data_IF_361046761246
#
_entry.id   IF_361046761246
#
_cell.length_a   1.000
_cell.length_b   1.000
_cell.length_c   1.000
_cell.angle_alpha   90.00
_cell.angle_beta   90.00
_cell.angle_gamma   90.00
#
_symmetry.space_group_name_H-M   'P 1'
#
loop_
_entity.id
_entity.type
_entity.pdbx_description
1 polymer ?
#
# COMPACT_ATOMS: atom_id res chain seq x y z
N UNK A 1 -43.41 72.62 -38.09
CA UNK A 1 -42.21 72.12 -38.11
C UNK A 1 -41.26 71.37 -37.52
N UNK A 2 -41.45 71.57 -36.31
CA UNK A 2 -40.61 70.90 -35.12
C UNK A 2 -40.40 68.86 -34.32
N UNK A 3 -41.65 68.52 -35.30
CA UNK A 3 -41.49 67.06 -34.83
C UNK A 3 -40.83 66.12 -35.60
N UNK A 4 -40.74 66.54 -37.19
CA UNK A 4 -39.80 65.68 -37.92
C UNK A 4 -37.74 65.66 -37.49
N UNK A 5 -37.50 67.03 -37.00
CA UNK A 5 -35.95 67.25 -36.92
C UNK A 5 -35.47 66.66 -35.72
N UNK A 6 -36.48 66.27 -34.57
CA UNK A 6 -36.26 65.67 -33.47
C UNK A 6 -35.81 64.34 -33.85
N UNK A 7 -36.85 63.60 -35.01
CA UNK A 7 -36.92 61.94 -34.79
C UNK A 7 -35.65 61.24 -35.69
N UNK A 8 -35.04 62.63 -36.61
CA UNK A 8 -33.83 62.34 -37.13
C UNK A 8 -32.88 62.11 -36.29
N UNK A 9 -32.32 63.31 -35.58
CA UNK A 9 -31.50 63.42 -34.71
C UNK A 9 -31.56 62.46 -33.49
N UNK A 10 -32.58 61.58 -32.99
CA UNK A 10 -33.00 60.36 -32.52
C UNK A 10 -32.40 58.92 -32.89
N UNK A 11 -32.51 59.16 -34.37
CA UNK A 11 -32.19 57.71 -34.91
C UNK A 11 -30.80 58.02 -35.42
N UNK A 12 -30.08 59.06 -35.66
CA UNK A 12 -29.14 59.04 -35.81
C UNK A 12 -27.97 58.26 -34.23
N UNK A 13 -28.72 59.52 -33.41
CA UNK A 13 -27.89 59.06 -32.08
C UNK A 13 -28.19 57.71 -31.91
N UNK A 14 -29.33 56.76 -32.38
CA UNK A 14 -29.30 55.48 -31.62
C UNK A 14 -28.23 54.52 -32.64
N UNK A 15 -28.16 54.96 -34.36
CA UNK A 15 -27.27 54.33 -35.15
C UNK A 15 -26.03 54.17 -34.42
N UNK A 16 -25.61 55.60 -34.08
CA UNK A 16 -24.15 55.51 -33.42
C UNK A 16 -23.89 55.03 -32.30
N UNK A 17 -24.65 54.57 -31.10
CA UNK A 17 -24.29 54.11 -30.32
C UNK A 17 -24.80 52.52 -30.32
N UNK A 18 -25.45 51.87 -31.75
CA UNK A 18 -25.60 50.51 -31.97
C UNK A 18 -24.16 50.05 -32.32
N UNK A 19 -23.23 51.24 -33.28
CA UNK A 19 -22.35 51.11 -34.06
C UNK A 19 -20.79 51.01 -32.88
N UNK A 20 -21.06 51.31 -31.63
CA UNK A 20 -20.04 51.64 -30.64
C UNK A 20 -20.24 50.57 -29.27
N UNK A 21 -22.05 50.15 -29.65
CA UNK A 21 -22.18 48.87 -28.75
C UNK A 21 -21.25 47.67 -29.48
N UNK A 22 -21.41 47.49 -31.09
CA UNK A 22 -20.61 46.39 -31.79
C UNK A 22 -19.56 46.32 -31.75
N UNK A 23 -18.72 47.68 -32.10
CA UNK A 23 -17.09 47.65 -32.26
C UNK A 23 -16.82 47.68 -30.48
N UNK A 24 -17.04 47.65 -29.54
CA UNK A 24 -16.66 47.09 -28.16
C UNK A 24 -16.83 45.78 -27.81
N UNK A 25 -18.40 45.46 -28.05
CA UNK A 25 -18.58 43.23 -28.63
C UNK A 25 -17.07 42.75 -29.44
N UNK A 26 -16.18 43.85 -30.81
CA UNK A 26 -15.20 42.97 -31.67
C UNK A 26 -14.42 43.48 -30.57
N UNK A 27 -13.90 44.43 -29.58
CA UNK A 27 -12.67 44.45 -29.34
C UNK A 27 -12.39 43.33 -27.79
N UNK A 28 -13.72 43.45 -27.07
CA UNK A 28 -13.79 42.25 -26.36
C UNK A 28 -12.83 41.18 -26.39
N UNK A 29 -13.67 40.69 -27.75
CA UNK A 29 -13.79 39.48 -28.46
C UNK A 29 -12.48 39.12 -29.11
N UNK A 30 -11.26 39.98 -29.15
CA UNK A 30 -9.87 40.52 -29.44
C UNK A 30 -9.24 40.69 -28.67
N UNK A 31 -9.52 41.40 -27.51
CA UNK A 31 -8.86 41.17 -26.40
C UNK A 31 -8.74 39.42 -25.42
N UNK A 32 -9.85 38.94 -25.68
CA UNK A 32 -9.57 37.58 -25.51
C UNK A 32 -8.61 36.71 -26.29
N UNK A 33 -7.95 36.60 -27.64
CA UNK A 33 -7.37 36.66 -28.20
C UNK A 33 -5.89 36.94 -27.58
N UNK A 34 -5.90 38.57 -27.42
CA UNK A 34 -4.44 38.94 -26.96
C UNK A 34 -3.85 38.75 -25.79
N UNK A 35 -5.16 38.96 -24.70
CA UNK A 35 -5.16 38.49 -23.34
C UNK A 35 -4.87 37.25 -22.82
N UNK A 36 -6.13 36.73 -22.92
CA UNK A 36 -6.34 35.28 -22.86
C UNK A 36 -5.60 34.11 -23.04
N UNK A 37 -4.33 34.11 -23.86
CA UNK A 37 -3.82 32.99 -24.34
C UNK A 37 -2.51 33.22 -22.81
N UNK A 38 -1.80 34.36 -22.85
CA UNK A 38 -1.33 34.69 -21.67
C UNK A 38 -1.83 33.97 -20.03
N UNK A 39 -3.03 34.78 -20.03
CA UNK A 39 -3.41 34.29 -19.04
C UNK A 39 -4.11 32.57 -19.06
N UNK A 40 -4.19 31.99 -20.00
CA UNK A 40 -4.22 30.70 -20.10
C UNK A 40 -2.96 29.85 -20.01
N UNK A 41 -1.97 30.33 -20.84
CA UNK A 41 -0.60 29.81 -20.18
C UNK A 41 -0.26 30.20 -19.17
N UNK A 42 -0.45 30.92 -17.89
CA UNK A 42 -0.31 31.33 -16.71
C UNK A 42 -1.01 30.20 -15.90
N UNK A 43 -2.42 29.75 -16.36
CA UNK A 43 -3.24 29.20 -15.77
C UNK A 43 -2.22 27.47 -15.87
N UNK A 44 -2.26 27.13 -17.10
CA UNK A 44 -1.19 25.68 -17.63
C UNK A 44 -0.03 25.66 -16.85
N UNK A 45 0.37 26.67 -16.58
CA UNK A 45 1.98 26.56 -15.62
C UNK A 45 1.63 26.30 -14.61
N UNK A 46 0.43 26.57 -13.89
CA UNK A 46 0.57 27.00 -12.12
C UNK A 46 -0.44 25.08 -11.95
N UNK A 47 -1.22 24.83 -13.36
CA UNK A 47 -1.88 23.45 -13.50
C UNK A 47 -0.78 22.58 -13.51
N UNK A 48 0.62 22.65 -14.10
CA UNK A 48 1.40 21.64 -14.05
C UNK A 48 2.05 21.75 -12.43
N UNK A 49 2.23 22.55 -11.91
CA UNK A 49 3.15 23.47 -10.97
C UNK A 49 2.09 22.53 -9.71
N UNK A 50 0.90 22.16 -9.61
CA UNK A 50 -0.19 21.81 -8.73
C UNK A 50 -0.19 19.99 -8.91
N UNK A 51 -0.06 19.69 -10.32
CA UNK A 51 0.01 18.45 -10.80
C UNK A 51 1.38 17.75 -9.96
N UNK A 52 2.22 18.52 -10.46
CA UNK A 52 3.55 17.63 -9.35
C UNK A 52 3.54 17.32 -8.10
N UNK A 53 3.00 18.63 -7.43
CA UNK A 53 2.94 18.71 -6.08
C UNK A 53 2.10 17.73 -5.76
N UNK A 54 0.79 17.73 -6.16
CA UNK A 54 0.03 17.06 -5.90
C UNK A 54 0.38 15.23 -5.94
N UNK A 55 0.82 14.68 -6.96
CA UNK A 55 1.04 13.61 -7.18
C UNK A 55 2.27 13.02 -6.46
N UNK A 56 3.39 13.52 -5.69
CA UNK A 56 4.12 13.71 -5.03
C UNK A 56 3.72 13.57 -3.42
N UNK A 57 2.79 14.29 -3.44
CA UNK A 57 1.99 14.20 -1.45
C UNK A 57 1.00 12.59 -1.53
N UNK A 58 0.70 12.78 -3.22
CA UNK A 58 -0.36 11.27 -2.94
C UNK A 58 0.67 10.15 -3.05
N UNK A 59 1.74 9.73 -3.59
CA UNK A 59 2.26 9.38 -3.60
C UNK A 59 3.24 8.53 -2.50
N UNK A 60 3.25 9.58 -1.88
CA UNK A 60 3.79 9.47 0.13
C UNK A 60 2.61 9.24 0.62
N UNK A 61 1.37 9.66 0.60
CA UNK A 61 0.58 9.23 1.55
C UNK A 61 0.25 7.90 1.91
N UNK A 62 -0.26 7.35 -0.22
CA UNK A 62 -0.09 6.05 -0.54
C UNK A 62 0.82 5.11 0.24
N UNK A 63 2.05 5.51 0.15
CA UNK A 63 3.43 4.57 0.54
C UNK A 63 3.53 4.64 2.30
N UNK A 64 2.78 5.74 2.91
CA UNK A 64 3.05 5.74 4.21
C UNK A 64 1.70 5.23 4.88
N UNK A 65 0.72 5.21 4.11
CA UNK A 65 -0.73 3.89 4.48
C UNK A 65 -0.28 2.75 4.36
N UNK A 66 0.42 1.83 2.90
CA UNK A 66 0.85 0.81 2.62
C UNK A 66 1.93 0.39 4.23
N UNK A 67 2.55 1.22 4.24
CA UNK A 67 3.95 0.86 5.38
C UNK A 67 2.96 0.36 6.91
N UNK A 68 1.89 1.72 7.05
CA UNK A 68 1.17 1.15 8.61
C UNK A 68 0.42 -0.22 8.12
N UNK A 69 -0.80 -0.52 7.10
CA UNK A 69 -1.13 -1.41 7.19
C UNK A 69 -0.09 -2.68 7.32
N UNK A 70 1.16 -2.72 6.46
CA UNK A 70 1.89 -3.94 6.38
C UNK A 70 2.10 -4.07 8.02
N UNK A 71 2.69 -3.04 8.67
CA UNK A 71 3.05 -3.25 9.75
C UNK A 71 2.04 -3.86 10.74
N UNK A 72 0.89 -3.58 11.10
CA UNK A 72 -0.91 -3.99 11.56
C UNK A 72 -0.86 -5.15 11.22
N UNK A 73 -0.83 -5.78 10.07
CA UNK A 73 -0.81 -7.35 9.73
C UNK A 73 0.31 -7.87 10.28
N UNK A 74 1.66 -7.72 10.15
CA UNK A 74 2.74 -8.35 11.24
C UNK A 74 2.18 -8.58 12.49
N UNK A 75 2.07 -7.20 13.32
CA UNK A 75 1.54 -7.40 14.77
C UNK A 75 0.07 -8.31 14.51
N UNK A 76 -0.55 -8.21 14.07
CA UNK A 76 -1.71 -9.33 13.59
C UNK A 76 -1.21 -10.68 13.89
N UNK A 77 -0.21 -10.89 12.78
CA UNK A 77 0.17 -12.30 12.60
C UNK A 77 0.97 -12.94 14.21
N UNK A 78 1.58 -12.31 14.21
CA UNK A 78 2.54 -12.16 15.28
C UNK A 78 1.75 -12.76 16.87
N UNK A 79 0.63 -11.82 16.84
CA UNK A 79 -0.01 -11.99 18.31
C UNK A 79 -0.95 -13.13 17.67
N UNK A 80 -0.90 -13.84 16.63
CA UNK A 80 -1.73 -14.99 16.20
C UNK A 80 -1.12 -15.85 16.51
N UNK A 81 0.14 -16.01 15.99
CA UNK A 81 1.23 -17.04 16.37
C UNK A 81 1.02 -17.39 17.95
N UNK A 82 1.18 -16.32 18.32
CA UNK A 82 1.57 -16.17 20.41
C UNK A 82 0.38 -16.86 20.93
N UNK A 83 -0.95 -16.25 20.36
CA UNK A 83 -2.22 -16.99 20.91
C UNK A 83 -1.97 -18.70 20.51
N UNK A 84 -1.91 -18.83 19.93
CA UNK A 84 -1.54 -20.21 18.95
C UNK A 84 -1.19 -21.16 19.48
N UNK A 85 0.23 -20.91 19.66
CA UNK A 85 1.55 -21.68 20.77
C UNK A 85 0.79 -21.61 22.35
N UNK A 86 0.38 -20.56 22.65
CA UNK A 86 -0.33 -20.67 23.95
C UNK A 86 -1.72 -21.54 24.49
N UNK A 87 -2.72 -21.24 23.31
CA UNK A 87 -3.34 -22.36 23.22
C UNK A 87 -2.76 -23.87 22.92
N UNK A 88 -1.81 -24.22 22.10
CA UNK A 88 -1.30 -25.52 22.17
C UNK A 88 -0.93 -26.23 23.48
N UNK A 89 0.22 -25.04 23.64
CA UNK A 89 0.35 -25.30 25.30
C UNK A 89 -0.89 -25.99 26.57
N UNK A 90 -1.42 -24.86 26.16
CA UNK A 90 -2.78 -25.45 27.52
C UNK A 90 -3.34 -26.63 26.79
N UNK A 91 -3.65 -26.67 25.69
CA UNK A 91 -4.04 -28.24 25.29
C UNK A 91 -3.46 -29.36 25.43
N UNK A 92 -1.65 -29.32 25.29
CA UNK A 92 -0.93 -30.40 25.85
C UNK A 92 -0.85 -30.61 27.14
N UNK A 93 -0.47 -29.65 27.75
CA UNK A 93 -0.93 -29.99 29.23
C UNK A 93 -2.38 -30.76 30.05
N UNK A 94 -3.49 -30.39 29.13
CA UNK A 94 -4.95 -30.62 29.39
C UNK A 94 -5.15 -32.32 29.02
N UNK A 95 -4.40 -32.48 27.94
CA UNK A 95 -4.29 -34.10 27.68
C UNK A 95 -3.48 -34.70 28.22
N UNK A 96 -2.00 -34.63 28.74
CA UNK A 96 -1.41 -34.78 29.49
C UNK A 96 -2.19 -35.23 31.14
N UNK A 97 -2.42 -34.29 31.54
CA UNK A 97 -3.24 -34.86 32.44
C UNK A 97 -4.82 -35.73 32.53
N UNK A 98 -5.09 -35.63 31.71
CA UNK A 98 -6.09 -36.80 30.99
C UNK A 98 -5.13 -38.13 30.45
N UNK A 99 -4.12 -38.30 30.66
CA UNK A 99 -2.94 -39.60 30.54
C UNK A 99 -3.55 -40.14 28.82
N UNK A 100 -3.54 -38.72 28.20
CA UNK A 100 -3.21 -38.88 26.76
C UNK A 100 -2.06 -38.68 26.01
N UNK A 101 -1.71 -39.47 25.27
CA UNK A 101 -0.22 -39.35 25.19
C UNK A 101 -0.08 -38.28 24.02
N UNK A 102 0.73 -37.23 24.39
CA UNK A 102 0.49 -35.78 23.36
C UNK A 102 1.98 -36.25 22.21
N UNK A 103 1.57 -35.46 21.20
CA UNK A 103 3.18 -35.58 20.10
C UNK A 103 3.73 -35.11 20.65
N UNK A 104 4.33 -34.33 21.88
CA UNK A 104 5.49 -33.61 22.13
C UNK A 104 6.58 -34.92 22.90
N UNK A 105 5.57 -35.79 23.45
CA UNK A 105 6.33 -36.89 24.41
C UNK A 105 6.46 -38.57 23.41
N UNK A 106 5.75 -38.12 22.40
CA UNK A 106 5.92 -38.97 21.14
C UNK A 106 6.86 -39.03 20.50
N UNK A 107 7.13 -37.45 19.94
CA UNK A 107 8.83 -37.33 19.60
C UNK A 107 9.98 -37.12 20.63
N UNK A 108 9.75 -36.91 21.68
CA UNK A 108 11.02 -37.11 23.12
C UNK A 108 11.23 -38.41 22.93
N UNK A 109 10.01 -39.52 23.28
CA UNK A 109 10.16 -41.08 23.14
C UNK A 109 11.13 -41.69 21.91
N UNK A 110 10.73 -40.92 20.55
CA UNK A 110 10.87 -41.56 19.80
C UNK A 110 12.51 -40.83 19.44
N UNK A 111 13.13 -39.73 19.64
CA UNK A 111 14.44 -39.49 19.94
C UNK A 111 15.10 -40.28 20.61
N UNK A 112 14.55 -40.61 22.48
CA UNK A 112 15.22 -41.68 23.09
C UNK A 112 15.81 -43.17 22.70
N UNK A 113 14.53 -43.23 21.76
CA UNK A 113 14.62 -44.91 21.14
C UNK A 113 16.03 -44.14 20.27
N UNK A 114 15.92 -43.80 18.94
CA UNK A 114 16.86 -43.49 17.95
C UNK A 114 18.58 -43.72 19.24
N UNK A 115 18.80 -42.26 20.12
CA UNK A 115 19.85 -42.58 20.89
C UNK A 115 20.19 -43.67 21.40
N UNK A 116 19.03 -44.28 22.22
CA UNK A 116 19.52 -45.88 22.44
C UNK A 116 20.07 -46.86 21.27
N UNK A 117 19.16 -46.96 20.23
CA UNK A 117 19.69 -47.67 19.34
C UNK A 117 20.80 -47.21 18.93
N UNK A 118 21.34 -46.13 18.36
CA UNK A 118 23.32 -45.43 18.24
C UNK A 118 24.34 -46.43 19.19
N UNK A 119 23.36 -46.33 20.49
CA UNK A 119 24.57 -46.71 21.32
C UNK A 119 24.59 -48.20 21.63
N UNK A 120 23.48 -49.02 21.30
CA UNK A 120 23.40 -50.63 21.19
C UNK A 120 24.57 -50.59 19.88
N UNK A 121 24.15 -50.04 19.21
CA UNK A 121 24.49 -50.55 17.52
C UNK A 121 26.08 -50.51 17.68
N UNK A 122 26.75 -48.97 18.28
CA UNK A 122 27.90 -48.46 18.96
C UNK A 122 28.61 -50.57 19.85
N UNK A 123 27.94 -50.38 20.83
CA UNK A 123 28.41 -51.67 21.48
C UNK A 123 28.56 -52.82 20.75
N UNK A 124 27.62 -53.33 19.83
CA UNK A 124 27.53 -54.26 19.28
C UNK A 124 28.68 -54.26 18.02
N UNK A 125 29.20 -53.43 17.44
CA UNK A 125 30.07 -52.29 17.05
C UNK A 125 31.29 -53.05 18.01
N UNK A 126 31.65 -52.66 18.36
CA UNK A 126 32.46 -52.72 19.63
C UNK A 126 33.13 -54.09 20.12
N UNK A 127 31.98 -54.79 20.43
CA UNK A 127 32.41 -56.22 20.95
C UNK A 127 32.65 -57.19 19.84
N UNK A 128 32.14 -56.85 18.46
CA UNK A 128 32.35 -56.99 17.06
C UNK A 128 33.64 -57.06 16.65
N UNK A 129 34.41 -55.90 16.62
CA UNK A 129 35.97 -55.85 16.60
C UNK A 129 36.97 -56.40 17.35
N UNK A 130 36.06 -56.33 18.88
CA UNK A 130 36.83 -57.47 20.33
C UNK A 130 37.00 -58.73 19.55
N UNK A 131 36.34 -59.11 19.05
CA UNK A 131 36.37 -60.77 19.35
C UNK A 131 37.22 -61.16 17.78
N UNK A 132 36.99 -60.28 16.55
CA UNK A 132 38.21 -60.27 15.73
C UNK A 132 39.56 -60.33 16.04
N UNK A 133 40.33 -59.43 16.91
CA UNK A 133 41.72 -59.48 17.32
C UNK A 133 41.84 -60.97 18.18
N UNK A 134 41.19 -60.96 18.93
CA UNK A 134 41.01 -62.42 19.68
C UNK A 134 41.49 -63.77 18.82
N UNK A 135 41.17 -63.67 17.31
CA UNK A 135 41.11 -64.98 16.93
C UNK A 135 42.32 -65.09 15.94
N UNK A 136 43.57 -63.71 15.92
CA UNK A 136 44.62 -63.29 14.93
C UNK A 136 45.65 -63.14 15.83
N UNK A 137 45.98 -63.94 17.12
CA UNK A 137 47.14 -63.91 18.13
C UNK A 137 46.93 -65.55 18.10
#
# INVERSE_FOLDING_TARGET
MSTKAKNSNLQDELTRRGRDVWLAGLGALATVEEEGTKAFNSLVERGKGFEEKGRKQIEDAISKASKQRDEALSDVERAGEEAREYIFNTVDRALDRFGVATRSEVDKLTKQVSNLNDKVDKLTKTLRDGTKTKKKA
#
